data_IF_668977522235
#
_entry.id   IF_668977522235
#
_cell.length_a   1.000
_cell.length_b   1.000
_cell.length_c   1.000
_cell.angle_alpha   90.00
_cell.angle_beta   90.00
_cell.angle_gamma   90.00
#
_symmetry.space_group_name_H-M   'P 1'
#
loop_
_entity.id
_entity.type
_entity.pdbx_description
1 polymer ?
#
# COMPACT_ATOMS: atom_id res chain seq x y z
N UNK A 1 -17.21 5.36 -7.64
CA UNK A 1 -16.92 5.63 -6.39
C UNK A 1 -15.56 5.63 -6.86
N UNK A 2 -14.52 6.16 -5.72
CA UNK A 2 -13.00 5.99 -6.01
C UNK A 2 -12.41 4.94 -5.98
N UNK A 3 -13.16 3.89 -4.97
CA UNK A 3 -12.22 2.60 -4.74
C UNK A 3 -12.24 1.59 -5.96
N UNK A 4 -13.16 2.01 -7.04
CA UNK A 4 -12.96 1.47 -8.45
C UNK A 4 -11.54 1.58 -8.76
N UNK A 5 -11.06 2.47 -8.89
CA UNK A 5 -9.64 2.61 -9.53
C UNK A 5 -8.26 2.00 -8.53
N UNK A 6 -8.29 2.11 -7.51
CA UNK A 6 -7.42 0.89 -6.68
C UNK A 6 -7.59 -0.22 -7.48
N UNK A 7 -9.05 -0.93 -7.36
CA UNK A 7 -9.19 -2.24 -7.50
C UNK A 7 -8.64 -2.62 -8.72
N UNK A 8 -9.15 -1.27 -9.93
CA UNK A 8 -9.00 -2.28 -10.99
C UNK A 8 -7.40 -1.79 -11.52
N UNK A 9 -6.72 -1.19 -10.59
CA UNK A 9 -5.09 -0.98 -10.45
C UNK A 9 -4.67 -2.51 -10.47
N UNK A 10 -4.77 -2.77 -9.07
CA UNK A 10 -4.29 -4.05 -8.90
C UNK A 10 -4.88 -5.40 -9.90
N UNK A 11 -6.15 -4.89 -10.24
CA UNK A 11 -6.78 -6.46 -11.24
C UNK A 11 -6.23 -6.81 -12.43
N UNK A 12 -5.43 -5.07 -12.99
CA UNK A 12 -4.36 -5.30 -14.36
C UNK A 12 -2.99 -5.98 -13.51
N UNK A 13 -2.92 -6.06 -12.46
CA UNK A 13 -1.44 -6.72 -12.05
C UNK A 13 -1.64 -7.86 -12.03
N UNK A 14 -2.87 -8.67 -11.85
CA UNK A 14 -3.49 -10.32 -12.26
C UNK A 14 -3.47 -10.20 -10.87
N UNK A 15 -3.73 -9.07 -9.81
CA UNK A 15 -5.10 -9.39 -8.32
C UNK A 15 -5.81 -9.79 -8.01
N UNK A 16 -6.70 -11.64 -7.79
CA UNK A 16 -7.99 -11.33 -7.62
C UNK A 16 -8.34 -11.79 -6.45
N UNK A 17 -7.97 -11.88 -5.40
CA UNK A 17 -8.31 -12.22 -3.70
C UNK A 17 -7.60 -10.83 -3.55
N UNK A 18 -9.25 -10.41 -2.61
CA UNK A 18 -8.43 -8.62 -2.34
C UNK A 18 -9.31 -9.06 -0.30
N UNK A 19 -8.72 -8.20 0.39
CA UNK A 19 -8.57 -7.70 1.72
C UNK A 19 -9.39 -6.07 1.45
N UNK A 20 -10.59 -5.69 1.94
CA UNK A 20 -10.55 -4.17 2.28
C UNK A 20 -10.96 -3.99 3.72
N UNK A 21 -10.06 -3.25 3.51
CA UNK A 21 -9.78 -2.29 5.49
C UNK A 21 -10.79 -1.22 5.12
N UNK A 22 -11.52 -1.17 6.36
CA UNK A 22 -12.57 0.13 6.49
C UNK A 22 -12.51 0.52 7.69
N UNK A 23 -13.18 1.71 8.24
CA UNK A 23 -13.75 2.19 9.28
C UNK A 23 -14.81 1.72 9.48
N UNK A 24 -15.74 1.21 11.23
CA UNK A 24 -16.64 0.68 11.29
C UNK A 24 -17.55 1.18 10.46
N UNK A 25 -17.66 2.66 10.72
CA UNK A 25 -18.52 3.18 9.44
C UNK A 25 -19.10 3.02 8.48
N UNK A 26 -17.94 2.70 7.51
CA UNK A 26 -18.23 2.51 6.27
C UNK A 26 -18.11 1.27 5.48
N UNK A 27 -18.36 0.18 6.43
CA UNK A 27 -18.36 -1.50 6.33
C UNK A 27 -19.53 -1.80 5.57
N UNK A 28 -20.65 -1.68 5.84
CA UNK A 28 -21.91 -1.52 5.12
C UNK A 28 -21.96 -1.26 4.08
N UNK A 29 -21.49 0.31 3.82
CA UNK A 29 -21.13 0.91 2.88
C UNK A 29 -21.14 0.01 1.11
N UNK A 30 -19.65 -0.11 1.68
CA UNK A 30 -18.50 -1.14 1.07
C UNK A 30 -18.96 -1.76 0.49
N UNK A 31 -19.92 -3.09 1.41
CA UNK A 31 -20.24 -4.35 1.18
C UNK A 31 -21.27 -4.52 0.69
N UNK A 32 -22.28 -3.17 0.25
CA UNK A 32 -23.36 -2.97 -0.53
C UNK A 32 -22.97 -2.47 -1.90
N UNK A 33 -21.75 -1.86 -1.92
CA UNK A 33 -21.32 -1.38 -2.95
C UNK A 33 -20.85 -2.58 -4.28
N UNK A 34 -19.60 -3.17 -3.00
CA UNK A 34 -18.98 -4.46 -3.81
C UNK A 34 -19.25 -5.83 -3.68
N UNK A 35 -20.15 -6.32 -2.88
CA UNK A 35 -20.49 -7.43 -2.55
C UNK A 35 -19.52 -8.25 -2.26
N UNK A 36 -19.40 -9.48 -2.55
CA UNK A 36 -18.12 -10.59 -2.51
C UNK A 36 -17.44 -10.41 -3.49
N UNK A 37 -17.32 -9.81 -4.60
CA UNK A 37 -16.65 -9.02 -5.90
C UNK A 37 -16.99 -9.95 -6.72
N UNK A 38 -17.73 -10.97 -6.95
CA UNK A 38 -18.33 -11.99 -7.86
C UNK A 38 -17.92 -11.13 -9.66
N UNK A 39 -19.05 -10.29 -9.09
CA UNK A 39 -19.38 -9.41 -10.24
C UNK A 39 -18.23 -8.82 -11.09
N UNK A 40 -17.18 -8.81 -10.83
CA UNK A 40 -15.96 -8.05 -11.48
C UNK A 40 -14.73 -9.45 -11.49
N UNK A 41 -15.50 -10.81 -11.20
CA UNK A 41 -14.56 -11.69 -11.47
C UNK A 41 -13.29 -11.96 -10.20
N UNK A 42 -13.79 -11.41 -8.69
CA UNK A 42 -12.37 -10.99 -8.02
C UNK A 42 -13.31 -12.09 -7.32
N UNK A 43 -12.40 -11.69 -5.46
CA UNK A 43 -13.15 -12.70 -4.21
C UNK A 43 -12.66 -10.99 -3.21
N UNK A 44 -13.59 -10.54 -2.67
CA UNK A 44 -13.63 -9.43 -1.55
C UNK A 44 -14.04 -10.03 -0.34
N UNK A 45 -12.81 -10.07 1.00
CA UNK A 45 -13.09 -10.30 1.81
C UNK A 45 -13.41 -8.58 2.78
N UNK A 46 -13.70 -8.70 4.10
CA UNK A 46 -13.70 -7.31 4.78
C UNK A 46 -13.45 -7.18 6.31
N UNK A 47 -12.09 -6.10 6.67
CA UNK A 47 -12.23 -6.23 7.71
C UNK A 47 -12.14 -5.22 8.17
N UNK A 48 -12.18 -4.56 9.93
CA UNK A 48 -12.18 -3.31 10.26
C UNK A 48 -10.81 -3.21 10.76
N UNK A 49 -10.53 -1.62 10.54
CA UNK A 49 -9.35 -0.85 11.42
C UNK A 49 -10.24 0.03 12.27
N UNK A 50 -10.35 -0.24 13.66
CA UNK A 50 -11.41 1.03 14.56
C UNK A 50 -10.65 2.11 14.84
N UNK A 51 -9.06 2.18 14.87
CA UNK A 51 -8.56 3.38 15.46
C UNK A 51 -7.64 3.52 13.88
N UNK A 52 -6.83 5.42 13.43
CA UNK A 52 -6.04 5.13 12.51
C UNK A 52 -4.67 4.96 13.21
N UNK A 53 -4.18 4.27 13.37
CA UNK A 53 -2.79 3.69 14.18
C UNK A 53 -1.57 3.73 12.71
N UNK A 54 -2.12 3.58 11.57
CA UNK A 54 -1.44 3.48 10.70
C UNK A 54 -1.63 3.17 9.58
N UNK A 55 -0.42 2.89 8.38
CA UNK A 55 -0.97 2.07 7.07
C UNK A 55 -0.35 0.77 7.17
N UNK A 56 0.61 0.79 8.15
CA UNK A 56 1.38 -0.51 8.56
C UNK A 56 0.50 -1.37 9.33
N UNK A 57 -0.79 -1.05 9.91
CA UNK A 57 -1.70 -1.90 11.02
C UNK A 57 -2.42 -2.61 9.84
N UNK A 58 -2.48 -2.43 8.45
CA UNK A 58 -3.51 -2.96 7.95
C UNK A 58 -2.97 -4.72 7.00
N UNK A 59 -1.25 -4.69 7.44
CA UNK A 59 -0.72 -5.84 7.43
C UNK A 59 -1.00 -6.83 8.81
N UNK A 60 -1.51 -6.41 10.07
CA UNK A 60 -1.64 -7.37 11.44
C UNK A 60 -2.67 -7.49 11.46
N UNK A 61 -3.28 -6.89 10.88
CA UNK A 61 -5.26 -6.90 10.44
C UNK A 61 -5.46 -7.99 9.32
N UNK A 62 -4.83 -7.50 8.49
CA UNK A 62 -4.96 -8.79 7.58
C UNK A 62 -4.12 -10.37 7.69
N UNK A 63 -3.16 -10.22 8.47
CA UNK A 63 -2.67 -11.42 8.55
C UNK A 63 -3.53 -12.56 7.99
N UNK A 64 -4.27 -13.21 8.90
CA UNK A 64 -4.94 -14.17 8.29
C UNK A 64 -5.38 -14.30 7.20
N UNK A 65 -5.58 -13.20 5.89
CA UNK A 65 -5.81 -13.35 4.71
C UNK A 65 -4.84 -13.64 4.11
N UNK A 66 -3.05 -12.73 4.20
CA UNK A 66 -1.95 -12.30 3.49
C UNK A 66 -1.62 -14.46 4.05
N UNK A 67 -1.57 -14.96 5.16
CA UNK A 67 -0.93 -15.93 5.52
C UNK A 67 0.48 -16.24 4.93
N UNK A 68 0.62 -16.91 3.90
CA UNK A 68 2.57 -17.06 3.78
C UNK A 68 2.24 -16.76 2.37
N UNK A 69 1.56 -16.05 1.85
CA UNK A 69 1.42 -14.97 0.54
C UNK A 69 1.85 -13.94 0.18
N UNK A 70 2.47 -13.81 -0.49
CA UNK A 70 3.02 -12.13 -1.15
C UNK A 70 1.58 -11.49 -0.67
N UNK A 71 2.15 -10.23 -0.77
CA UNK A 71 0.77 -9.24 -0.80
C UNK A 71 1.16 -7.79 -1.39
N UNK A 72 0.17 -7.18 -2.09
CA UNK A 72 0.42 -5.64 -2.77
C UNK A 72 -0.83 -5.44 -1.42
N UNK A 73 -0.57 -3.81 -1.47
CA UNK A 73 -1.31 -2.76 -0.57
C UNK A 73 -1.35 -1.40 -1.37
N UNK A 74 -2.71 -1.26 -1.97
CA UNK A 74 -3.04 0.26 -1.95
C UNK A 74 -4.20 0.96 -1.54
N UNK A 75 -3.65 2.37 -0.93
CA UNK A 75 -4.24 3.32 -1.20
C UNK A 75 -5.72 3.42 -1.34
N UNK A 76 -6.90 3.40 -0.92
CA UNK A 76 -7.95 3.55 -1.52
C UNK A 76 -8.67 4.58 -2.38
N UNK A 77 -7.46 5.90 -1.56
CA UNK A 77 -7.87 7.28 -2.31
C UNK A 77 -7.02 7.48 -3.47
N UNK A 78 -5.91 6.24 -3.70
CA UNK A 78 -4.90 6.77 -5.06
C UNK A 78 -5.62 6.68 -6.21
N UNK A 79 -4.65 7.25 -6.98
CA UNK A 79 -5.29 7.08 -8.65
C UNK A 79 -4.40 7.11 -9.29
N UNK A 80 -3.72 5.88 -9.83
CA UNK A 80 -2.60 5.79 -10.72
C UNK A 80 -3.00 5.77 -12.57
N UNK A 81 -1.95 6.54 -13.09
CA UNK A 81 -2.10 6.45 -14.05
C UNK A 81 -0.72 6.67 -14.96
N UNK A 82 -0.61 5.67 -16.00
CA UNK A 82 0.99 6.29 -16.72
C UNK A 82 1.12 4.90 -18.05
N UNK A 83 1.39 5.51 -19.18
CA UNK A 83 2.08 4.24 -19.97
C UNK A 83 2.59 3.27 -18.97
N UNK A 84 2.69 2.26 -19.41
CA UNK A 84 3.26 1.03 -19.42
C UNK A 84 3.34 0.88 -17.67
N UNK A 85 2.15 1.21 -16.86
CA UNK A 85 1.90 1.13 -15.48
C UNK A 85 1.65 -0.39 -14.97
N UNK A 86 0.25 -0.78 -16.09
CA UNK A 86 0.56 -2.57 -15.90
C UNK A 86 1.46 -3.41 -15.75
N UNK A 87 2.07 -3.16 -16.69
CA UNK A 87 3.68 -3.33 -17.02
C UNK A 87 4.54 -3.88 -15.36
N UNK A 88 5.05 -2.54 -14.99
CA UNK A 88 5.40 -2.14 -14.39
C UNK A 88 4.72 -2.72 -12.70
N UNK A 89 3.63 -3.12 -12.65
CA UNK A 89 2.75 -3.28 -11.78
C UNK A 89 2.83 -5.18 -11.68
N UNK A 90 3.06 -6.15 -12.85
CA UNK A 90 2.72 -6.97 -13.16
C UNK A 90 4.47 -7.94 -12.42
N UNK A 91 5.06 -6.90 -12.67
CA UNK A 91 6.85 -6.89 -12.28
C UNK A 91 6.66 -7.36 -11.22
N UNK A 92 6.41 -6.47 -10.45
CA UNK A 92 6.68 -6.07 -8.82
C UNK A 92 5.63 -7.27 -8.17
N UNK A 93 4.81 -7.12 -8.60
CA UNK A 93 3.44 -8.41 -7.86
C UNK A 93 4.17 -10.05 -8.66
N UNK A 94 5.38 -10.32 -9.24
CA UNK A 94 6.31 -11.28 -9.69
C UNK A 94 7.28 -11.64 -8.43
N UNK A 95 7.66 -10.51 -7.58
CA UNK A 95 8.93 -10.57 -7.40
C UNK A 95 8.59 -11.10 -6.09
N UNK A 96 8.89 -12.21 -5.91
CA UNK A 96 9.13 -13.43 -4.55
C UNK A 96 9.56 -12.86 -3.38
N UNK A 97 10.63 -11.92 -3.12
CA UNK A 97 11.24 -11.48 -2.39
C UNK A 97 11.11 -10.31 -1.87
N UNK A 98 11.67 -9.53 -0.49
CA UNK A 98 11.40 -8.05 -0.28
C UNK A 98 10.31 -7.27 -0.85
N UNK A 99 10.50 -5.79 -0.74
CA UNK A 99 9.63 -5.27 -1.11
C UNK A 99 10.00 -4.71 -2.42
N UNK A 100 9.06 -4.11 -3.41
CA UNK A 100 8.36 -2.76 -4.48
C UNK A 100 8.09 -1.30 -3.85
N UNK A 101 8.65 -0.47 -4.17
CA UNK A 101 7.83 0.52 -3.61
C UNK A 101 8.11 1.27 -5.31
N UNK A 102 6.66 2.92 -5.16
CA UNK A 102 6.74 3.11 -6.52
C UNK A 102 7.34 4.74 -5.99
N UNK A 103 7.71 5.71 -6.80
CA UNK A 103 7.62 7.13 -6.52
C UNK A 103 7.61 8.15 -7.23
N UNK A 104 6.96 9.02 -6.94
CA UNK A 104 6.52 10.28 -8.33
C UNK A 104 7.61 11.50 -7.85
N UNK A 105 7.57 12.01 -8.83
CA UNK A 105 8.47 13.27 -8.37
C UNK A 105 7.17 14.38 -8.36
N UNK A 106 7.20 15.23 -6.89
CA UNK A 106 6.29 16.12 -6.71
C UNK A 106 6.89 17.32 -6.22
N UNK A 107 6.27 18.42 -5.97
CA UNK A 107 6.59 19.82 -5.66
C UNK A 107 6.35 19.81 -4.09
N UNK A 108 5.94 19.55 -3.64
CA UNK A 108 5.72 19.54 -1.67
C UNK A 108 5.89 18.38 -1.49
N UNK A 109 7.37 17.31 -1.11
CA UNK A 109 7.79 16.23 -0.89
C UNK A 109 7.81 16.16 0.57
N UNK A 110 7.56 17.15 1.71
CA UNK A 110 7.18 16.99 2.66
C UNK A 110 6.33 16.96 3.18
N UNK A 111 5.39 16.34 2.55
CA UNK A 111 4.05 16.00 3.05
C UNK A 111 4.20 14.51 2.90
N UNK A 112 4.82 14.28 2.43
CA UNK A 112 4.98 12.05 2.07
C UNK A 112 6.23 11.65 2.23
N UNK A 113 6.03 10.45 2.64
CA UNK A 113 7.51 9.55 2.69
C UNK A 113 8.64 9.92 1.21
N UNK A 114 9.79 10.26 1.22
CA UNK A 114 10.51 10.60 0.93
C UNK A 114 11.41 9.90 0.41
N UNK A 115 12.02 9.15 -0.54
CA UNK A 115 12.85 8.56 -1.40
C UNK A 115 14.23 9.62 -1.85
N UNK A 116 15.29 9.00 -0.97
CA UNK A 116 16.43 9.71 -1.28
C UNK A 116 17.75 8.44 -2.46
N UNK A 117 18.27 9.12 -3.23
CA UNK A 117 18.68 8.06 -4.15
C UNK A 117 20.73 8.49 -3.94
N UNK A 118 21.16 7.53 -3.87
CA UNK A 118 22.50 7.92 -4.78
C UNK A 118 22.86 8.17 -5.97
N UNK A 119 23.59 8.35 -6.48
CA UNK A 119 24.70 8.95 -7.95
C UNK A 119 24.51 7.56 -8.83
N UNK A 120 23.88 6.20 -7.94
CA UNK A 120 23.63 5.22 -8.98
C UNK A 120 22.31 4.61 -9.12
N UNK A 121 21.46 5.82 -8.49
CA UNK A 121 20.04 5.47 -8.07
C UNK A 121 19.60 4.40 -7.50
N UNK A 122 20.40 4.14 -6.60
CA UNK A 122 20.29 3.15 -4.93
C UNK A 122 19.64 4.06 -4.63
N UNK A 123 18.36 3.46 -3.29
CA UNK A 123 17.86 4.02 -2.58
C UNK A 123 19.30 3.97 -0.95
N UNK A 124 19.49 5.46 -1.00
CA UNK A 124 19.99 6.28 0.19
C UNK A 124 19.25 5.78 1.86
N UNK A 125 18.12 6.53 1.62
CA UNK A 125 17.09 6.49 2.86
C UNK A 125 15.82 6.97 2.40
N UNK A 126 14.90 6.24 3.28
CA UNK A 126 13.21 6.78 2.91
C UNK A 126 12.82 7.46 4.31
N UNK A 127 12.29 8.45 4.42
CA UNK A 127 11.63 9.68 5.27
C UNK A 127 10.52 9.75 4.88
N UNK A 128 9.75 9.65 6.53
CA UNK A 128 8.62 10.08 6.51
C UNK A 128 8.12 11.52 6.84
N UNK A 129 7.65 12.15 6.13
CA UNK A 129 7.04 13.58 6.13
C UNK A 129 8.85 14.40 6.46
N UNK A 130 9.64 14.30 5.86
CA UNK A 130 10.59 14.99 6.57
C UNK A 130 10.88 16.51 6.02
N UNK A 131 11.20 17.52 7.73
CA UNK A 131 10.60 19.05 7.44
C UNK A 131 12.19 19.74 6.60
N UNK A 132 12.87 19.00 6.30
CA UNK A 132 14.05 19.30 5.41
C UNK A 132 14.15 17.78 3.94
N UNK A 133 13.60 17.92 3.14
CA UNK A 133 13.70 17.20 1.86
C UNK A 133 15.05 16.66 0.75
N UNK A 134 15.54 15.57 0.93
CA UNK A 134 16.78 15.66 0.14
C UNK A 134 16.53 15.21 -1.29
N UNK A 135 15.13 14.92 -1.45
CA UNK A 135 15.11 14.67 -2.87
C UNK A 135 13.22 15.24 -3.46
N UNK A 136 12.68 14.90 -4.19
CA UNK A 136 11.74 15.33 -4.67
C UNK A 136 10.32 13.86 -4.79
N UNK A 137 11.14 12.80 -4.25
CA UNK A 137 10.67 11.56 -5.06
C UNK A 137 9.52 11.12 -3.88
N UNK A 138 8.49 11.38 -3.55
CA UNK A 138 7.58 10.65 -2.98
C UNK A 138 6.93 9.46 -2.98
N UNK A 139 6.65 8.41 -2.66
CA UNK A 139 6.47 6.98 -2.25
C UNK A 139 5.01 7.31 -2.79
N UNK A 140 4.40 6.52 -3.63
CA UNK A 140 3.29 6.52 -3.73
C UNK A 140 2.27 5.61 -2.83
N UNK A 141 1.13 5.44 -2.74
CA UNK A 141 0.00 4.53 -2.33
C UNK A 141 -0.19 3.31 -2.83
N UNK A 142 1.17 2.84 -3.43
CA UNK A 142 0.65 1.71 -3.52
C UNK A 142 2.12 0.36 -3.69
N UNK A 143 2.23 -0.59 -2.93
CA UNK A 143 3.20 -1.44 -2.52
C UNK A 143 2.91 -2.60 -2.55
N UNK A 144 4.18 -3.54 -3.10
CA UNK A 144 4.72 -5.09 -3.20
C UNK A 144 5.68 -5.46 -1.85
N UNK A 145 4.93 -6.63 -0.82
CA UNK A 145 6.13 -7.05 0.11
C UNK A 145 6.00 -8.71 -0.71
N UNK A 146 6.88 -9.28 0.16
CA UNK A 146 6.87 -10.63 0.44
C UNK A 146 6.06 -10.35 1.72
N UNK A 147 5.78 -11.97 2.57
CA UNK A 147 5.06 -12.47 3.71
C UNK A 147 5.41 -11.69 5.02
N UNK A 148 7.02 -11.24 4.99
CA UNK A 148 7.79 -10.74 6.05
C UNK A 148 7.07 -9.75 6.79
N UNK A 149 6.53 -8.88 5.94
CA UNK A 149 5.62 -7.60 6.25
C UNK A 149 4.46 -7.79 6.98
N UNK A 150 4.43 -8.78 7.61
CA UNK A 150 3.56 -9.05 8.54
C UNK A 150 4.67 -8.77 10.37
N UNK A 151 5.47 -9.78 10.03
CA UNK A 151 6.46 -9.82 10.61
C UNK A 151 6.92 -8.38 11.35
N UNK A 152 7.43 -7.94 10.04
CA UNK A 152 8.17 -6.14 10.62
C UNK A 152 6.99 -5.48 11.00
N UNK A 153 5.51 -5.58 10.51
CA UNK A 153 4.34 -4.60 10.84
C UNK A 153 4.31 -4.53 12.86
N UNK A 154 4.66 -6.02 12.62
CA UNK A 154 4.08 -6.35 14.16
C UNK A 154 5.26 -6.07 14.94
N UNK A 155 6.22 -5.21 14.80
CA UNK A 155 8.09 -5.15 15.20
C UNK A 155 7.71 -3.37 15.71
N UNK A 156 7.00 -2.96 14.64
CA UNK A 156 6.93 -1.47 14.67
C UNK A 156 6.52 -0.92 15.95
N UNK A 157 7.78 0.15 16.17
CA UNK A 157 6.74 1.50 17.37
C UNK A 157 6.36 2.80 16.64
N UNK A 158 4.87 3.23 17.02
CA UNK A 158 4.38 3.78 17.08
C UNK A 158 5.32 5.36 17.14
N UNK A 159 5.32 5.87 15.61
CA UNK A 159 6.18 7.11 15.29
C UNK A 159 5.62 8.09 16.12
N UNK A 160 6.18 9.13 16.48
CA UNK A 160 5.37 11.00 16.98
C UNK A 160 4.25 11.21 16.98
N UNK A 161 3.53 10.53 16.11
CA UNK A 161 2.03 10.87 15.62
C UNK A 161 1.37 9.87 16.16
N UNK A 162 2.01 8.46 17.05
CA UNK A 162 0.72 7.60 17.41
C UNK A 162 0.59 6.81 15.57
N UNK A 163 1.30 6.48 15.08
CA UNK A 163 1.18 5.72 13.62
C UNK A 163 2.08 4.88 13.76
N UNK A 164 1.92 3.67 13.05
CA UNK A 164 2.86 2.55 12.43
C UNK A 164 2.77 2.91 11.00
N UNK A 165 4.07 3.46 10.99
CA UNK A 165 4.52 4.53 9.51
C UNK A 165 4.94 3.18 8.66
N UNK A 166 4.22 2.73 7.49
CA UNK A 166 4.76 2.23 6.89
C UNK A 166 5.93 2.19 5.75
N UNK A 167 6.51 3.48 6.21
CA UNK A 167 7.78 4.05 5.50
C UNK A 167 8.96 3.48 5.98
N UNK A 168 8.65 3.01 7.66
CA UNK A 168 9.76 2.39 8.80
C UNK A 168 9.86 0.78 7.96
N UNK A 169 8.81 0.34 7.27
CA UNK A 169 9.18 -1.18 6.78
C UNK A 169 9.67 -1.08 5.41
N UNK A 170 9.77 -0.21 4.56
CA UNK A 170 10.35 0.06 3.51
C UNK A 170 12.35 0.08 4.01
#
# INVERSE_FOLDING_TARGET
PYIYYPLTTLIFSGISEFLIIVNPLDLNNFKSLLGDGKHLGISIDYEIQYNPNGIAEAFIIGEKFIGNSNVALILGDNFFYGNSLSNLLTKASKRNEGATIFASEVKDPERYGVVDFDRNLKIKSINEKPSKPQSNFAITGIYFYDNKVIEYSKNLNPSKRGELEITDIN
#
